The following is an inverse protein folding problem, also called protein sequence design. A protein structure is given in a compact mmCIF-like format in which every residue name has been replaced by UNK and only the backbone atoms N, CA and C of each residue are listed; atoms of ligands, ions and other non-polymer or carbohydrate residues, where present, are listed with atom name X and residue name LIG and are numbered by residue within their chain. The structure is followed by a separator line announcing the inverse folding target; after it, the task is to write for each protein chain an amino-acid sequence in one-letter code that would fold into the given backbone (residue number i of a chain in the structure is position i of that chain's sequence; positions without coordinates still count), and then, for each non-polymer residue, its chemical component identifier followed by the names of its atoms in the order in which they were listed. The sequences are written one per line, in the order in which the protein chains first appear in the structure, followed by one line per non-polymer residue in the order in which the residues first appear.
data_IF_001380327145
#
_entry.id   IF_001380327145
#
_cell.length_a   1.000
_cell.length_b   1.000
_cell.length_c   1.000
_cell.angle_alpha   90.00
_cell.angle_beta   90.00
_cell.angle_gamma   90.00
#
_symmetry.space_group_name_H-M   'P 1'
#
loop_
_entity.id
_entity.type
_entity.pdbx_description
1 polymer ?
#
# COMPACT_ATOMS: atom_id res chain seq x y z
N UNK A 1 -42.91 3.91 17.82
CA UNK A 1 -42.26 3.37 18.91
C UNK A 1 -42.18 1.82 18.45
N UNK A 2 -41.25 1.58 19.22
CA UNK A 2 -40.94 -0.06 19.53
C UNK A 2 -40.88 -1.23 18.68
N UNK A 3 -40.04 -2.07 18.30
CA UNK A 3 -39.01 -2.59 19.15
C UNK A 3 -37.86 -2.88 18.63
N UNK A 4 -36.71 -2.89 18.79
CA UNK A 4 -35.63 -3.98 19.20
C UNK A 4 -36.30 -5.86 19.48
N UNK A 5 -35.63 -6.56 18.95
CA UNK A 5 -34.60 -7.88 19.53
C UNK A 5 -34.00 -8.37 18.26
N UNK A 6 -32.82 -8.67 18.21
CA UNK A 6 -32.04 -9.75 18.06
C UNK A 6 -32.63 -10.58 18.16
N UNK A 7 -32.81 -11.44 17.59
CA UNK A 7 -33.26 -13.11 17.78
C UNK A 7 -32.33 -13.59 18.35
N UNK A 8 -32.48 -13.75 19.87
CA UNK A 8 -31.90 -14.38 20.93
C UNK A 8 -32.03 -16.11 20.60
N UNK A 9 -31.47 -16.87 20.36
CA UNK A 9 -32.08 -18.20 20.08
C UNK A 9 -32.41 -18.67 21.78
N UNK A 10 -33.20 -19.66 21.63
CA UNK A 10 -33.76 -19.66 22.92
C UNK A 10 -32.65 -20.83 23.38
N UNK A 11 -33.02 -21.24 24.64
CA UNK A 11 -31.51 -22.07 25.36
C UNK A 11 -31.48 -23.54 24.84
N UNK A 12 -32.69 -23.89 24.47
CA UNK A 12 -33.08 -25.09 24.08
C UNK A 12 -32.52 -25.59 22.79
N UNK A 13 -32.70 -24.80 21.60
CA UNK A 13 -32.04 -24.53 20.51
C UNK A 13 -30.06 -24.40 20.38
N UNK A 14 -29.73 -23.94 21.50
CA UNK A 14 -28.28 -23.83 21.78
C UNK A 14 -27.92 -24.99 22.63
N UNK A 15 -28.83 -25.79 23.14
CA UNK A 15 -28.48 -26.89 23.73
C UNK A 15 -28.18 -27.79 22.67
N UNK A 16 -29.01 -28.50 21.63
CA UNK A 16 -28.83 -28.90 20.50
C UNK A 16 -28.16 -28.28 19.69
N UNK A 17 -27.76 -27.49 19.11
CA UNK A 17 -26.33 -27.22 18.70
C UNK A 17 -25.18 -27.95 19.26
N UNK A 18 -24.92 -27.32 20.73
CA UNK A 18 -23.89 -28.13 21.02
C UNK A 18 -23.72 -29.38 21.58
N UNK A 19 -25.12 -30.00 21.93
CA UNK A 19 -24.72 -32.11 21.52
C UNK A 19 -24.13 -32.25 20.51
N UNK A 20 -24.98 -31.50 19.16
CA UNK A 20 -24.45 -32.02 17.77
C UNK A 20 -23.15 -31.58 17.48
N UNK A 21 -22.75 -30.82 18.16
CA UNK A 21 -20.72 -30.20 17.91
C UNK A 21 -20.18 -31.34 19.13
N UNK A 22 -20.58 -31.61 19.75
CA UNK A 22 -19.41 -32.82 20.84
C UNK A 22 -20.19 -34.39 19.98
N UNK A 23 -20.90 -34.60 19.32
CA UNK A 23 -20.96 -35.55 18.61
C UNK A 23 -20.00 -35.31 17.76
N UNK A 24 -19.55 -34.72 17.20
CA UNK A 24 -18.81 -34.30 15.79
C UNK A 24 -17.12 -34.18 16.32
N UNK A 25 -16.88 -34.64 17.84
CA UNK A 25 -15.62 -34.62 18.48
C UNK A 25 -15.77 -35.99 19.25
N UNK A 26 -16.05 -37.12 19.33
CA UNK A 26 -15.84 -38.28 19.50
C UNK A 26 -14.37 -38.78 18.75
N UNK A 27 -13.62 -38.68 19.90
CA UNK A 27 -12.33 -39.42 19.52
C UNK A 27 -12.01 -40.86 19.52
N UNK A 28 -10.92 -41.04 18.60
CA UNK A 28 -10.14 -42.54 18.48
C UNK A 28 -8.58 -42.13 18.36
N UNK A 29 -8.62 -42.52 20.01
CA UNK A 29 -6.98 -42.53 20.18
C UNK A 29 -6.28 -43.65 19.08
N UNK A 30 -4.59 -43.29 18.98
CA UNK A 30 -3.62 -42.55 19.74
C UNK A 30 -2.43 -43.40 18.72
N UNK A 31 -0.80 -42.85 19.50
CA UNK A 31 -0.17 -41.64 18.57
C UNK A 31 0.58 -41.66 17.35
N UNK A 32 0.70 -40.33 16.83
CA UNK A 32 2.00 -39.93 16.06
C UNK A 32 2.26 -38.87 16.72
N UNK A 33 3.74 -38.74 17.44
CA UNK A 33 4.37 -37.17 17.62
C UNK A 33 4.55 -36.74 16.20
N UNK A 34 4.17 -35.58 15.40
CA UNK A 34 4.96 -34.53 14.85
C UNK A 34 4.37 -33.41 15.29
N UNK A 35 5.90 -32.77 16.08
CA UNK A 35 5.59 -31.31 16.24
C UNK A 35 5.35 -30.52 14.94
N UNK A 36 4.07 -30.44 14.23
CA UNK A 36 3.65 -29.25 13.17
C UNK A 36 3.21 -28.01 13.90
N UNK A 37 4.26 -27.40 13.82
CA UNK A 37 4.33 -26.36 13.80
C UNK A 37 2.65 -25.26 14.24
N UNK A 38 3.11 -24.85 15.64
CA UNK A 38 2.18 -23.63 16.07
C UNK A 38 1.97 -22.97 14.95
N UNK A 39 0.65 -22.98 14.05
CA UNK A 39 0.58 -21.85 13.16
C UNK A 39 -0.32 -20.87 13.02
N UNK A 40 0.43 -19.96 13.92
CA UNK A 40 -0.33 -18.78 14.13
C UNK A 40 -0.69 -18.35 12.77
N UNK A 41 -2.16 -18.19 13.18
CA UNK A 41 -3.33 -17.94 12.27
C UNK A 41 -2.86 -16.28 12.20
N UNK A 42 -2.80 -15.69 10.76
CA UNK A 42 -2.36 -14.36 11.00
C UNK A 42 -3.52 -13.91 9.90
N UNK A 43 -4.29 -13.18 10.93
CA UNK A 43 -5.59 -12.56 10.54
C UNK A 43 -5.09 -11.48 9.49
N UNK A 44 -5.70 -12.07 8.28
CA UNK A 44 -5.26 -11.19 6.72
C UNK A 44 -6.47 -10.23 6.63
N UNK A 45 -6.16 -9.31 6.11
CA UNK A 45 -7.01 -8.14 6.28
C UNK A 45 -7.26 -8.08 4.67
N UNK A 46 -7.72 -8.64 4.13
CA UNK A 46 -8.36 -8.15 2.90
C UNK A 46 -8.73 -6.71 2.29
N UNK A 47 -9.03 -6.02 3.42
CA UNK A 47 -8.95 -4.80 2.27
C UNK A 47 -7.76 -3.99 2.13
N UNK A 48 -6.59 -4.78 2.87
CA UNK A 48 -5.37 -3.94 2.57
C UNK A 48 -4.37 -4.89 1.97
N UNK A 49 -4.35 -5.90 0.92
CA UNK A 49 -3.64 -7.11 0.70
C UNK A 49 -2.33 -7.09 0.49
N UNK A 50 -1.27 -5.99 0.36
CA UNK A 50 -0.24 -5.88 0.18
C UNK A 50 0.74 -5.01 1.01
N UNK A 51 1.19 -5.25 2.14
CA UNK A 51 2.03 -4.62 2.80
C UNK A 51 3.32 -5.17 1.92
N UNK A 52 3.71 -4.24 1.30
CA UNK A 52 5.10 -4.03 0.88
C UNK A 52 6.03 -4.28 2.08
N UNK A 53 7.13 -5.77 2.20
CA UNK A 53 7.81 -6.35 3.11
C UNK A 53 8.58 -4.86 3.23
N UNK A 54 8.90 -4.28 4.57
CA UNK A 54 9.84 -3.34 5.07
C UNK A 54 11.85 -3.29 4.54
N UNK A 55 11.90 -4.56 4.14
CA UNK A 55 13.19 -4.53 3.65
C UNK A 55 13.27 -4.74 1.75
N UNK A 56 11.94 -4.62 1.23
CA UNK A 56 11.21 -4.14 -0.03
C UNK A 56 11.53 -2.85 -0.30
N UNK A 57 10.54 -2.08 0.72
CA UNK A 57 10.61 -0.45 1.11
C UNK A 57 11.88 0.14 1.24
N UNK A 58 13.15 -0.29 2.29
CA UNK A 58 14.10 0.05 2.43
C UNK A 58 15.32 -0.05 0.99
N UNK A 59 14.85 -1.24 0.34
CA UNK A 59 15.78 -0.98 -1.46
C UNK A 59 14.59 0.21 -1.92
N UNK A 60 13.66 0.34 -1.86
CA UNK A 60 12.58 1.15 -2.78
C UNK A 60 13.28 2.86 -2.21
N UNK A 61 13.16 3.11 -1.22
CA UNK A 61 14.48 4.14 -0.83
C UNK A 61 15.66 4.20 -1.35
N UNK A 62 16.32 3.51 -1.32
CA UNK A 62 17.74 4.02 -2.33
C UNK A 62 17.88 3.78 -3.82
N UNK A 63 16.91 3.46 -4.13
CA UNK A 63 16.37 3.48 -5.65
C UNK A 63 16.07 5.10 -5.77
N UNK A 64 14.87 5.29 -5.09
CA UNK A 64 14.26 6.88 -5.27
C UNK A 64 15.30 7.79 -4.88
N UNK A 65 16.25 7.66 -3.98
CA UNK A 65 17.51 8.73 -3.58
C UNK A 65 18.49 8.85 -4.68
N UNK A 66 18.91 7.46 -5.02
CA UNK A 66 19.55 7.43 -6.30
C UNK A 66 19.34 8.48 -7.67
N UNK A 67 18.05 8.10 -7.77
CA UNK A 67 17.17 8.29 -8.67
C UNK A 67 17.00 10.16 -9.13
N UNK A 68 16.25 10.85 -7.48
CA UNK A 68 16.25 12.11 -7.29
C UNK A 68 18.16 13.23 -7.21
N UNK A 69 18.84 11.96 -7.25
CA UNK A 69 19.88 13.01 -7.19
C UNK A 69 20.56 13.09 -8.54
N UNK A 70 20.44 11.62 -9.41
CA UNK A 70 20.37 11.64 -10.72
C UNK A 70 19.76 12.73 -11.57
N UNK A 71 18.32 12.94 -11.01
CA UNK A 71 17.25 14.12 -11.58
C UNK A 71 17.79 15.52 -11.44
N UNK A 72 18.16 15.52 -10.09
CA UNK A 72 18.93 17.26 -9.59
C UNK A 72 19.84 17.03 -10.50
N UNK A 73 20.94 16.53 -11.18
CA UNK A 73 22.23 16.81 -11.95
C UNK A 73 21.74 17.10 -13.39
N UNK A 74 20.86 15.94 -13.96
CA UNK A 74 20.86 16.08 -15.24
C UNK A 74 19.37 17.68 -15.17
N UNK A 75 18.68 18.23 -14.35
CA UNK A 75 17.87 18.87 -14.52
C UNK A 75 18.91 20.09 -14.64
N UNK A 76 19.97 20.58 -13.41
CA UNK A 76 20.68 21.38 -13.51
C UNK A 76 21.56 21.72 -14.55
N UNK A 77 21.85 20.38 -15.03
CA UNK A 77 22.79 20.58 -16.57
C UNK A 77 21.91 21.19 -17.72
N UNK A 78 20.39 21.15 -17.35
CA UNK A 78 19.15 21.25 -18.65
C UNK A 78 19.00 22.82 -18.25
N UNK A 79 19.07 23.72 -17.11
CA UNK A 79 18.71 24.99 -16.83
C UNK A 79 20.10 25.59 -16.73
N UNK A 80 21.19 24.90 -16.39
CA UNK A 80 22.78 25.58 -16.41
C UNK A 80 22.56 26.64 -15.07
N UNK A 81 21.77 25.92 -14.21
CA UNK A 81 21.64 26.11 -12.87
C UNK A 81 21.98 25.14 -11.50
N UNK A 82 22.25 25.80 -10.71
CA UNK A 82 21.77 24.94 -9.62
C UNK A 82 20.25 24.10 -9.08
N UNK A 83 20.38 22.78 -9.40
CA UNK A 83 18.51 22.87 -8.75
C UNK A 83 19.07 21.54 -7.80
N UNK A 84 19.06 21.75 -6.35
CA UNK A 84 18.74 20.63 -5.42
C UNK A 84 17.61 20.07 -5.14
N UNK A 85 17.34 18.30 -5.15
CA UNK A 85 16.04 17.45 -5.29
C UNK A 85 16.62 16.22 -4.30
N UNK A 86 15.58 15.74 -3.55
CA UNK A 86 15.98 14.65 -2.23
C UNK A 86 14.94 14.20 -2.13
N UNK A 87 14.67 12.89 -2.16
CA UNK A 87 13.63 11.83 -1.48
C UNK A 87 13.70 12.71 -0.24
N UNK A 88 11.82 12.88 0.03
CA UNK A 88 11.49 13.17 1.17
C UNK A 88 11.05 12.00 1.99
N UNK A 89 10.42 11.06 1.39
CA UNK A 89 9.23 10.18 2.00
C UNK A 89 8.79 9.41 0.56
N UNK A 90 8.92 7.77 1.48
CA UNK A 90 8.09 7.09 0.14
C UNK A 90 6.86 6.35 1.13
N UNK A 91 5.43 6.84 0.52
CA UNK A 91 4.30 6.12 1.04
C UNK A 91 3.18 5.25 0.46
N UNK A 92 2.53 4.67 1.05
CA UNK A 92 1.40 3.38 0.13
C UNK A 92 0.32 4.20 0.37
N UNK A 93 -0.37 4.47 -0.36
CA UNK A 93 -1.99 5.15 -0.45
C UNK A 93 -2.56 4.53 -1.75
N UNK A 94 -4.00 4.34 -1.00
CA UNK A 94 -5.02 3.81 -1.53
C UNK A 94 -5.32 4.63 -2.87
N UNK A 95 -5.88 3.93 -4.07
CA UNK A 95 -5.96 5.04 -5.54
C UNK A 95 -6.72 6.44 -5.29
N UNK A 96 -7.85 5.82 -4.02
CA UNK A 96 -9.28 6.76 -3.72
C UNK A 96 -8.59 7.73 -3.36
N UNK A 97 -7.71 7.67 -1.64
CA UNK A 97 -6.48 8.71 -1.27
C UNK A 97 -6.02 9.54 -2.54
N UNK A 98 -4.82 8.97 -3.39
CA UNK A 98 -4.26 9.56 -3.92
C UNK A 98 -4.66 10.70 -4.96
N UNK A 99 -5.96 10.21 -5.65
CA UNK A 99 -7.04 10.98 -6.53
C UNK A 99 -7.73 12.20 -5.36
N UNK A 100 -7.84 12.15 -4.32
CA UNK A 100 -8.37 13.36 -3.28
C UNK A 100 -7.24 13.74 -2.93
N UNK A 101 -6.18 13.58 -2.72
CA UNK A 101 -4.76 14.24 -2.37
C UNK A 101 -4.31 15.26 -3.52
N UNK A 102 -4.28 15.04 -4.61
CA UNK A 102 -3.89 15.75 -6.22
C UNK A 102 -4.55 17.15 -6.08
N UNK A 103 -3.66 18.37 -5.88
CA UNK A 103 -4.55 20.00 -6.25
C UNK A 103 -4.98 19.53 -7.48
N UNK A 104 -6.09 20.52 -7.49
CA UNK A 104 -7.24 21.08 -8.83
C UNK A 104 -6.49 21.06 -10.03
N UNK A 105 -5.00 22.01 -9.77
CA UNK A 105 -3.75 22.33 -11.18
C UNK A 105 -2.83 21.49 -10.78
N UNK A 106 -2.43 20.41 -11.23
CA UNK A 106 -1.00 19.98 -11.49
C UNK A 106 -0.68 19.29 -12.86
N UNK A 107 0.52 19.16 -12.92
CA UNK A 107 1.11 18.43 -13.89
C UNK A 107 1.24 16.77 -13.91
N UNK A 108 0.60 16.29 -14.74
CA UNK A 108 1.04 14.88 -14.60
C UNK A 108 1.60 14.48 -15.96
N UNK A 109 2.11 13.48 -16.08
CA UNK A 109 3.30 12.51 -17.10
C UNK A 109 3.37 11.34 -16.43
N UNK A 110 2.62 10.51 -17.68
CA UNK A 110 2.91 8.94 -17.42
C UNK A 110 4.32 8.06 -17.85
N UNK A 111 4.79 7.72 -17.07
CA UNK A 111 6.34 6.83 -17.80
C UNK A 111 6.31 5.59 -17.96
N UNK A 112 6.78 5.08 -18.79
CA UNK A 112 6.49 3.49 -18.81
C UNK A 112 7.75 3.01 -18.21
N UNK A 113 7.76 1.92 -17.28
CA UNK A 113 9.31 1.82 -16.39
C UNK A 113 9.42 0.50 -16.66
N UNK A 114 10.36 0.38 -18.31
CA UNK A 114 10.85 -0.66 -18.98
C UNK A 114 12.62 -1.17 -17.64
N UNK A 115 12.88 -2.10 -17.56
CA UNK A 115 12.02 -3.41 -17.94
C UNK A 115 10.84 -3.84 -16.83
N UNK A 116 10.40 -3.33 -16.27
CA UNK A 116 9.42 -3.37 -15.55
C UNK A 116 8.32 -3.34 -16.09
N UNK A 117 7.04 -4.34 -16.16
CA UNK A 117 5.73 -4.37 -16.81
C UNK A 117 5.18 -3.42 -16.17
N UNK A 118 4.94 -2.15 -16.83
CA UNK A 118 3.75 -1.17 -16.13
C UNK A 118 4.26 0.33 -16.43
N UNK A 119 3.37 1.23 -15.77
CA UNK A 119 3.32 3.24 -16.10
C UNK A 119 3.72 3.21 -14.42
N UNK A 120 4.65 4.27 -14.17
CA UNK A 120 5.05 5.40 -13.43
C UNK A 120 4.46 6.70 -13.80
N UNK A 121 4.07 7.15 -12.68
CA UNK A 121 3.48 8.69 -13.02
C UNK A 121 4.40 9.68 -12.15
N UNK A 122 4.87 10.50 -12.93
CA UNK A 122 5.63 12.19 -12.53
C UNK A 122 4.32 12.96 -12.33
N UNK A 123 4.24 13.54 -11.12
CA UNK A 123 3.28 14.65 -10.41
C UNK A 123 3.65 15.62 -10.16
N UNK A 124 3.40 17.06 -10.34
CA UNK A 124 4.43 18.22 -9.75
C UNK A 124 3.41 19.33 -9.65
N UNK A 125 3.60 20.16 -9.44
CA UNK A 125 3.24 21.87 -9.02
C UNK A 125 2.83 22.32 -10.61
N UNK A 126 1.90 23.04 -10.83
CA UNK A 126 1.80 23.85 -12.04
C UNK A 126 2.93 24.64 -11.73
N UNK A 127 2.94 25.57 -10.81
CA UNK A 127 4.12 26.95 -10.75
C UNK A 127 5.45 26.55 -10.60
N UNK A 128 5.80 25.32 -10.21
CA UNK A 128 7.12 24.57 -10.23
C UNK A 128 7.02 24.27 -11.94
N UNK A 129 6.61 23.87 -12.31
CA UNK A 129 6.19 23.56 -13.93
C UNK A 129 6.99 24.88 -14.72
N UNK A 130 5.97 25.80 -14.56
CA UNK A 130 6.18 27.01 -14.75
C UNK A 130 7.33 27.68 -14.75
N UNK A 131 8.17 27.84 -13.48
CA UNK A 131 9.12 28.55 -12.98
C UNK A 131 10.55 27.32 -13.91
N UNK A 132 10.10 26.29 -13.90
CA UNK A 132 11.26 25.05 -14.73
C UNK A 132 11.30 25.80 -16.50
N UNK A 133 9.92 26.05 -17.36
CA UNK A 133 10.13 26.24 -17.99
C UNK A 133 10.22 27.87 -18.95
N UNK A 134 10.12 28.80 -18.01
CA UNK A 134 10.57 30.50 -17.86
C UNK A 134 12.08 30.11 -18.01
N UNK A 135 12.82 29.44 -16.70
CA UNK A 135 14.51 29.22 -16.54
C UNK A 135 14.82 29.00 -17.77
N UNK A 136 14.25 28.02 -18.57
CA UNK A 136 14.85 26.88 -19.46
C UNK A 136 14.95 28.01 -21.29
N UNK A 137 13.51 29.45 -21.40
CA UNK A 137 13.72 29.92 -22.04
C UNK A 137 14.50 31.17 -21.74
N UNK A 138 15.07 31.13 -20.77
CA UNK A 138 15.80 32.65 -20.54
C UNK A 138 16.04 33.17 -19.41
N UNK A 139 14.34 32.66 -18.54
CA UNK A 139 13.97 33.96 -17.25
C UNK A 139 13.51 35.42 -17.95
#
# INVERSE_FOLDING_TARGET
MENTENAILSSDEVESLLESFHESQGITAQPDIIEEADSKIKYYDFKRPNTISREKKRMLYKVFETTAYQISREISNFLRGTAKISLNSIDELSFEIFKNTCPELMFINTIRLKPLKGFGCIAMDMGLCLSIVEKAFGG
#
